data_IF_012224012085
#
_entry.id   IF_012224012085
#
_cell.length_a   1.000
_cell.length_b   1.000
_cell.length_c   1.000
_cell.angle_alpha   90.00
_cell.angle_beta   90.00
_cell.angle_gamma   90.00
#
_symmetry.space_group_name_H-M   'P 1'
#
loop_
_entity.id
_entity.type
_entity.pdbx_description
1 polymer ?
#
# COMPACT_ATOMS: atom_id res chain seq x y z
N UNK A 1 10.89 37.50 3.71
CA UNK A 1 11.73 36.90 3.40
C UNK A 1 13.03 36.87 3.64
N UNK A 2 13.42 36.01 4.90
CA UNK A 2 14.90 36.03 5.38
C UNK A 2 14.54 34.61 5.68
N UNK A 3 16.06 34.13 4.72
CA UNK A 3 16.51 32.84 4.72
C UNK A 3 17.42 32.55 6.36
N UNK A 4 16.74 31.83 7.37
CA UNK A 4 17.67 31.53 8.52
C UNK A 4 18.31 30.03 8.64
N UNK A 5 19.27 29.61 8.35
CA UNK A 5 19.58 28.48 7.83
C UNK A 5 19.10 27.83 10.19
N UNK A 6 18.67 28.19 10.88
CA UNK A 6 19.26 27.90 12.36
C UNK A 6 17.80 27.33 12.56
N UNK A 7 16.72 27.19 11.77
CA UNK A 7 15.67 26.34 11.91
C UNK A 7 15.12 25.15 11.30
N UNK A 8 15.97 24.21 11.57
CA UNK A 8 15.90 23.14 10.83
C UNK A 8 14.22 22.20 11.71
N UNK A 9 13.53 22.17 10.68
CA UNK A 9 12.43 22.42 11.16
C UNK A 9 11.23 20.47 10.31
N UNK A 10 11.79 19.31 11.53
CA UNK A 10 11.14 18.07 10.97
C UNK A 10 9.78 18.23 10.70
N UNK A 11 8.99 19.11 10.85
CA UNK A 11 7.58 19.38 10.25
C UNK A 11 7.46 19.57 8.92
N UNK A 12 8.95 20.22 8.12
CA UNK A 12 8.33 20.25 6.71
C UNK A 12 8.60 19.14 5.61
N UNK A 13 9.20 17.92 6.51
CA UNK A 13 9.53 16.27 5.88
C UNK A 13 8.51 15.51 6.42
N UNK A 14 7.24 16.00 7.06
CA UNK A 14 6.39 15.32 7.65
C UNK A 14 5.11 15.85 6.71
N UNK A 15 3.87 14.94 6.39
CA UNK A 15 2.37 14.86 5.98
C UNK A 15 1.86 16.01 6.14
N UNK A 16 1.56 17.38 4.96
CA UNK A 16 1.37 18.13 5.57
C UNK A 16 -0.20 18.35 5.74
N UNK A 17 -0.47 16.69 4.97
CA UNK A 17 -2.22 16.74 4.71
C UNK A 17 -2.08 15.61 5.02
N UNK A 18 -3.63 14.73 5.55
CA UNK A 18 -4.02 13.32 5.62
C UNK A 18 -4.13 12.79 4.26
N UNK A 19 -4.30 11.65 3.79
CA UNK A 19 -4.45 10.92 2.75
C UNK A 19 -5.62 11.51 3.05
N UNK A 20 -6.98 11.74 2.20
CA UNK A 20 -8.17 11.97 2.14
C UNK A 20 -8.83 10.31 1.82
N UNK A 21 -10.13 9.95 2.42
CA UNK A 21 -10.64 8.47 2.45
C UNK A 21 -11.34 8.74 0.90
N UNK A 22 -11.21 7.34 -0.14
CA UNK A 22 -11.71 7.55 -1.16
C UNK A 22 -13.41 7.79 -0.83
N UNK A 23 -13.87 9.01 -1.94
CA UNK A 23 -14.78 9.46 -1.84
C UNK A 23 -16.01 8.20 -2.24
N UNK A 24 -17.19 8.53 -1.70
CA UNK A 24 -18.51 8.01 -2.58
C UNK A 24 -18.52 7.65 -3.50
N UNK A 25 -18.13 8.02 -4.14
CA UNK A 25 -17.63 7.90 -5.92
C UNK A 25 -16.85 7.02 -6.10
N UNK A 26 -15.61 6.45 -5.25
CA UNK A 26 -14.71 5.51 -5.86
C UNK A 26 -13.22 6.47 -6.43
N UNK A 27 -13.68 7.61 -5.95
CA UNK A 27 -12.68 8.51 -6.58
C UNK A 27 -11.57 8.97 -5.65
N UNK A 28 -10.29 8.60 -6.03
CA UNK A 28 -9.37 8.94 -5.27
C UNK A 28 -8.76 10.53 -6.20
N UNK A 29 -8.47 11.10 -5.39
CA UNK A 29 -7.76 12.97 -6.14
C UNK A 29 -6.78 12.67 -6.44
N UNK A 30 -6.10 13.13 -7.38
CA UNK A 30 -4.69 13.06 -8.51
C UNK A 30 -3.87 13.51 -7.81
N UNK A 31 -4.17 14.51 -6.92
CA UNK A 31 -3.14 15.16 -5.58
C UNK A 31 -2.81 14.57 -4.69
N UNK A 32 -3.80 13.67 -4.28
CA UNK A 32 -3.66 13.00 -2.88
C UNK A 32 -2.55 11.75 -2.76
N UNK A 33 -2.77 11.26 -4.16
CA UNK A 33 -1.54 9.45 -3.76
C UNK A 33 -0.17 10.16 -4.00
N UNK A 34 0.73 10.10 -2.89
CA UNK A 34 1.94 10.19 -2.43
C UNK A 34 2.62 9.12 -3.11
N UNK A 35 3.94 8.72 -4.09
CA UNK A 35 4.16 8.14 -4.21
C UNK A 35 4.87 7.08 -3.10
N UNK A 36 4.82 6.09 -2.98
CA UNK A 36 4.96 4.69 -2.28
C UNK A 36 6.16 4.94 -1.80
N UNK A 37 6.13 5.36 -0.39
CA UNK A 37 7.54 5.42 0.16
C UNK A 37 8.36 4.21 0.33
N UNK A 38 9.79 3.81 0.19
CA UNK A 38 10.39 3.01 0.07
C UNK A 38 10.08 2.62 1.67
N UNK A 39 10.66 1.04 2.15
CA UNK A 39 10.49 1.16 3.71
C UNK A 39 11.53 1.81 4.34
N UNK A 40 12.62 2.46 4.08
CA UNK A 40 13.76 3.62 4.51
C UNK A 40 13.18 4.74 4.86
N UNK A 41 12.07 5.18 3.49
CA UNK A 41 11.51 6.67 3.83
C UNK A 41 10.46 6.39 4.61
N UNK A 42 9.91 5.28 5.30
CA UNK A 42 9.14 5.12 5.89
C UNK A 42 9.43 4.75 7.23
N UNK A 43 10.48 4.44 7.72
CA UNK A 43 11.37 4.46 8.83
C UNK A 43 11.91 5.66 9.27
N UNK A 44 12.53 6.35 8.45
CA UNK A 44 13.13 7.73 8.03
C UNK A 44 11.97 8.78 8.83
N UNK A 45 10.56 9.40 8.48
CA UNK A 45 9.53 9.44 9.02
C UNK A 45 8.88 9.61 9.97
N UNK A 46 9.12 7.76 10.38
CA UNK A 46 8.45 7.97 11.48
C UNK A 46 9.44 8.26 12.92
N UNK A 47 10.83 7.73 12.41
CA UNK A 47 12.04 8.54 13.40
C UNK A 47 11.37 9.19 13.71
N UNK A 48 11.26 10.43 12.59
CA UNK A 48 10.81 11.96 12.70
C UNK A 48 10.05 13.04 13.37
N UNK A 49 8.67 11.79 13.46
CA UNK A 49 7.75 12.25 14.25
C UNK A 49 7.83 11.83 15.31
N UNK A 50 8.74 10.67 15.38
CA UNK A 50 9.02 10.55 17.15
C UNK A 50 10.09 11.46 17.91
N UNK A 51 10.95 11.90 17.23
CA UNK A 51 11.85 13.12 17.62
C UNK A 51 11.08 14.76 17.87
N UNK A 52 9.66 14.80 16.37
CA UNK A 52 8.64 15.63 17.25
C UNK A 52 7.72 15.51 18.63
N UNK A 53 7.85 14.37 19.03
CA UNK A 53 6.90 14.35 20.22
C UNK A 53 8.05 14.20 21.46
N UNK A 54 9.39 13.85 21.19
CA UNK A 54 10.17 14.02 22.25
C UNK A 54 10.75 15.64 22.67
N UNK A 55 9.97 16.26 21.27
CA UNK A 55 10.35 18.37 22.28
C UNK A 55 9.09 18.29 22.71
N UNK A 56 7.59 17.49 22.55
CA UNK A 56 6.70 18.17 23.92
C UNK A 56 6.65 17.13 24.61
N UNK A 57 7.64 16.48 25.06
CA UNK A 57 7.59 15.74 26.62
C UNK A 57 8.52 16.67 27.75
N UNK A 58 8.93 17.27 27.02
CA UNK A 58 9.95 18.76 27.74
C UNK A 58 11.52 17.84 28.27
N UNK A 59 11.47 16.12 27.76
CA UNK A 59 12.11 15.25 28.50
C UNK A 59 13.58 15.90 27.96
N UNK A 60 13.88 16.11 27.13
CA UNK A 60 15.14 16.42 26.26
C UNK A 60 15.99 18.31 26.29
N UNK A 61 16.43 18.82 26.30
CA UNK A 61 16.76 20.53 25.83
C UNK A 61 16.59 20.49 24.38
N UNK A 62 16.25 22.08 23.94
CA UNK A 62 16.48 22.25 22.63
C UNK A 62 17.56 22.21 22.14
N UNK A 63 18.37 22.76 22.93
CA UNK A 63 19.94 22.10 22.17
C UNK A 63 20.03 20.87 21.58
N UNK A 64 20.04 19.90 22.59
CA UNK A 64 19.87 18.09 21.94
C UNK A 64 19.09 17.47 21.03
N UNK A 65 17.61 17.98 21.24
CA UNK A 65 16.75 18.12 20.47
C UNK A 65 17.50 18.49 18.89
N UNK A 66 17.97 19.56 18.64
CA UNK A 66 18.56 19.91 17.48
C UNK A 66 19.90 19.58 17.04
N UNK A 67 20.76 18.97 17.69
CA UNK A 67 21.05 18.29 17.60
C UNK A 67 20.54 16.93 17.15
N UNK A 68 19.76 16.29 17.28
CA UNK A 68 19.23 14.93 17.04
C UNK A 68 18.42 15.16 15.73
N UNK A 69 17.73 16.31 15.55
CA UNK A 69 17.60 16.66 14.00
C UNK A 69 17.87 16.92 12.95
N UNK A 70 19.42 17.25 13.03
CA UNK A 70 20.56 17.90 12.40
C UNK A 70 21.07 16.59 12.12
N UNK A 71 21.21 15.23 12.96
CA UNK A 71 21.90 14.05 12.69
C UNK A 71 21.05 13.25 11.99
N UNK A 72 19.45 13.27 12.23
CA UNK A 72 19.07 12.13 11.26
C UNK A 72 19.02 13.17 10.09
N UNK A 73 18.52 14.50 9.62
CA UNK A 73 18.83 15.29 8.53
C UNK A 73 19.90 14.51 7.51
N UNK A 74 21.02 14.53 8.44
CA UNK A 74 22.55 13.69 8.06
C UNK A 74 22.58 12.63 7.54
N UNK A 75 21.93 11.75 8.52
CA UNK A 75 21.80 10.13 7.82
C UNK A 75 21.15 10.14 6.78
N UNK A 76 20.20 11.16 6.16
CA UNK A 76 19.46 11.21 5.12
C UNK A 76 18.33 10.46 4.93
N UNK A 77 17.31 10.93 4.08
CA UNK A 77 15.95 9.24 3.15
C UNK A 77 16.71 8.48 2.45
N UNK A 78 16.13 7.27 2.68
CA UNK A 78 17.10 6.06 2.06
C UNK A 78 18.42 5.79 2.17
N UNK A 79 18.80 5.04 1.69
CA UNK A 79 20.16 4.50 1.74
C UNK A 79 20.85 3.59 2.56
N UNK A 80 19.86 2.77 2.92
CA UNK A 80 20.25 1.42 3.18
C UNK A 80 20.94 0.66 1.74
N UNK A 81 21.97 -0.18 2.37
CA UNK A 81 22.20 -1.12 0.59
C UNK A 81 22.14 -2.28 1.51
N UNK A 82 21.26 -2.50 2.53
CA UNK A 82 20.75 -3.62 3.04
C UNK A 82 19.33 -4.23 2.55
N UNK A 83 19.89 -5.21 1.67
CA UNK A 83 18.61 -6.08 1.28
C UNK A 83 18.18 -6.52 2.42
N UNK A 84 16.37 -6.99 2.35
CA UNK A 84 16.98 -7.78 3.68
C UNK A 84 15.44 -7.55 5.12
N UNK A 85 15.39 -8.01 5.60
CA UNK A 85 13.99 -8.27 7.10
C UNK A 85 14.39 -6.80 7.37
N UNK A 86 13.11 -6.14 7.71
CA UNK A 86 12.68 -4.88 8.29
C UNK A 86 13.31 -4.29 8.98
N UNK A 87 13.47 -4.98 10.29
CA UNK A 87 13.92 -4.51 11.34
C UNK A 87 15.66 -4.19 11.18
N UNK A 88 16.56 -4.90 10.06
CA UNK A 88 17.85 -4.63 9.76
C UNK A 88 17.66 -3.50 9.23
N UNK A 89 16.83 -2.61 8.38
CA UNK A 89 16.82 -1.51 7.86
C UNK A 89 16.49 -0.29 8.81
N UNK A 90 15.34 -0.73 10.05
CA UNK A 90 15.30 0.01 11.34
C UNK A 90 16.78 0.27 11.94
N UNK A 91 17.35 -0.75 12.21
CA UNK A 91 19.12 -0.65 12.63
C UNK A 91 19.63 0.02 12.64
N UNK A 92 20.40 -0.41 11.10
CA UNK A 92 21.22 0.12 10.16
C UNK A 92 20.42 2.25 9.88
N UNK A 93 19.28 2.27 9.97
CA UNK A 93 18.97 4.06 10.61
C UNK A 93 19.52 4.44 11.68
N UNK A 94 19.25 3.32 12.42
CA UNK A 94 19.54 4.38 13.93
C UNK A 94 20.93 4.15 13.97
N UNK A 95 21.43 3.15 13.38
CA UNK A 95 23.32 3.19 13.53
C UNK A 95 24.09 4.44 13.00
N UNK A 96 23.54 5.17 11.95
CA UNK A 96 23.69 6.29 10.42
C UNK A 96 23.24 7.03 11.73
N UNK A 97 22.22 7.31 12.50
CA UNK A 97 21.88 8.06 12.96
C UNK A 97 22.86 8.99 13.94
N UNK A 98 23.26 7.22 14.96
CA UNK A 98 24.31 7.65 16.18
C UNK A 98 25.16 8.25 15.28
N UNK A 99 25.96 7.57 14.37
CA UNK A 99 27.13 8.29 13.64
C UNK A 99 27.04 9.50 13.76
N UNK A 100 26.32 10.75 13.83
CA UNK A 100 26.22 11.80 13.71
C UNK A 100 25.77 12.68 15.17
N UNK A 101 25.62 11.87 15.95
CA UNK A 101 24.99 12.20 17.58
C UNK A 101 26.59 12.75 18.17
N UNK A 102 26.69 13.70 19.25
CA UNK A 102 27.57 13.53 20.34
C UNK A 102 27.47 12.83 20.96
N UNK A 103 28.55 11.83 21.95
CA UNK A 103 28.21 10.86 22.09
C UNK A 103 27.94 11.04 23.43
N UNK A 104 27.78 12.44 24.52
CA UNK A 104 26.86 12.42 25.36
C UNK A 104 25.29 12.80 25.21
N UNK A 105 24.95 12.53 23.71
CA UNK A 105 23.39 12.57 22.64
C UNK A 105 23.17 10.84 22.78
N UNK A 106 24.19 9.31 23.04
CA UNK A 106 23.92 8.49 22.07
C UNK A 106 22.40 7.82 22.95
N UNK A 107 22.03 7.27 21.92
CA UNK A 107 20.81 6.95 22.32
C UNK A 107 19.46 7.69 22.45
N UNK A 108 19.53 8.80 21.95
CA UNK A 108 18.94 9.94 22.56
C UNK A 108 17.38 10.00 21.62
N UNK A 109 18.23 9.85 20.15
CA UNK A 109 17.12 9.49 18.90
C UNK A 109 15.90 9.19 18.85
N UNK A 110 16.50 7.66 19.50
CA UNK A 110 15.38 6.47 19.92
C UNK A 110 14.96 6.52 21.19
N UNK A 111 14.67 7.05 21.78
CA UNK A 111 14.24 7.06 23.33
C UNK A 111 13.33 6.93 23.84
N UNK A 112 12.66 6.12 24.27
CA UNK A 112 11.23 5.60 24.64
C UNK A 112 10.42 5.34 23.25
N UNK A 113 11.10 4.92 22.01
CA UNK A 113 10.43 4.17 20.48
C UNK A 113 11.19 3.08 20.89
N UNK A 114 10.06 2.32 20.50
CA UNK A 114 10.39 0.84 20.54
C UNK A 114 10.71 0.53 19.23
N UNK A 115 11.49 -0.56 18.61
CA UNK A 115 11.56 -1.31 17.49
C UNK A 115 10.42 -1.67 16.68
N UNK A 116 9.45 -2.61 17.45
CA UNK A 116 7.93 -3.09 17.11
C UNK A 116 6.96 -1.75 17.01
N UNK A 117 7.37 -0.69 17.82
CA UNK A 117 5.96 -0.06 17.10
C UNK A 117 6.76 0.93 15.81
N UNK A 118 7.91 1.22 15.75
CA UNK A 118 8.65 1.78 14.70
C UNK A 118 8.45 1.26 12.99
N UNK A 119 8.11 -0.62 13.42
CA UNK A 119 8.08 -1.00 12.07
C UNK A 119 6.57 -1.16 11.63
N UNK A 120 6.12 -1.48 13.37
CA UNK A 120 3.92 -1.51 12.93
C UNK A 120 3.85 -0.29 12.20
N UNK A 121 4.54 0.88 12.33
CA UNK A 121 4.01 2.21 12.12
C UNK A 121 4.42 2.21 10.86
N UNK A 122 5.82 1.56 10.06
CA UNK A 122 6.30 2.23 9.07
C UNK A 122 5.28 1.54 7.86
N UNK A 123 5.00 0.10 8.53
CA UNK A 123 4.45 -0.78 7.90
C UNK A 123 2.95 -0.28 7.26
N UNK A 124 2.12 -0.18 8.00
CA UNK A 124 0.68 0.60 8.14
C UNK A 124 1.17 2.05 7.14
N UNK A 125 1.86 2.79 7.70
CA UNK A 125 2.00 3.80 6.04
C UNK A 125 2.29 3.45 5.27
N UNK A 126 3.06 2.31 4.68
CA UNK A 126 3.20 1.81 3.03
C UNK A 126 1.66 0.98 2.61
N UNK A 127 1.25 0.35 3.78
CA UNK A 127 -0.06 -0.64 2.84
C UNK A 127 -1.19 0.42 3.22
N UNK A 128 -1.42 1.53 4.16
CA UNK A 128 -2.26 2.65 3.66
C UNK A 128 -1.79 3.61 2.37
N UNK A 129 -0.70 3.91 2.21
CA UNK A 129 -0.44 4.90 0.61
C UNK A 129 -0.69 3.81 -0.38
N UNK A 130 -0.51 2.08 -0.42
CA UNK A 130 -0.27 0.87 -1.06
C UNK A 130 -1.95 1.15 -1.28
N UNK A 131 -2.67 0.84 -0.25
CA UNK A 131 -4.20 0.51 -0.37
C UNK A 131 -4.98 1.90 -1.79
N UNK A 132 -4.57 3.15 -1.49
CA UNK A 132 -5.14 4.24 -2.29
C UNK A 132 -4.84 4.18 -3.61
N UNK A 133 -3.25 3.55 -3.32
CA UNK A 133 -2.74 3.66 -5.23
C UNK A 133 -3.42 1.85 -5.79
N UNK A 134 -4.00 1.32 -5.51
CA UNK A 134 -4.69 0.20 -5.55
C UNK A 134 -5.77 0.95 -5.92
N UNK A 135 -6.48 1.28 -4.97
CA UNK A 135 -8.05 1.72 -5.18
C UNK A 135 -8.59 2.70 -6.37
N UNK A 136 -7.02 3.41 -6.83
CA UNK A 136 -7.09 4.31 -8.08
C UNK A 136 -6.97 3.27 -8.93
N UNK A 137 -5.99 2.24 -8.93
CA UNK A 137 -6.25 1.62 -10.52
C UNK A 137 -7.29 1.02 -10.69
N UNK A 138 -8.00 0.29 -9.61
CA UNK A 138 -9.33 -0.46 -9.80
C UNK A 138 -10.76 0.73 -10.04
N UNK A 139 -10.31 1.84 -9.37
CA UNK A 139 -11.25 2.99 -10.15
C UNK A 139 -11.06 2.97 -11.82
N UNK A 140 -9.93 3.55 -12.41
CA UNK A 140 -9.25 3.73 -13.70
C UNK A 140 -10.01 2.03 -14.63
N UNK A 141 -9.82 1.07 -14.22
CA UNK A 141 -10.43 0.12 -14.46
C UNK A 141 -11.95 0.36 -14.80
N UNK A 142 -12.52 0.79 -13.44
CA UNK A 142 -14.07 0.85 -13.82
C UNK A 142 -14.35 2.12 -14.64
N UNK A 143 -14.12 3.20 -15.02
CA UNK A 143 -14.15 3.80 -16.03
C UNK A 143 -13.72 3.50 -17.05
N UNK A 144 -12.75 2.86 -17.26
CA UNK A 144 -12.35 2.20 -18.81
C UNK A 144 -13.03 1.36 -19.40
N UNK A 145 -13.89 0.31 -18.74
CA UNK A 145 -14.85 -0.29 -18.73
C UNK A 145 -16.49 0.27 -19.06
N UNK A 146 -16.84 1.20 -18.05
CA UNK A 146 -18.61 2.03 -18.37
C UNK A 146 -18.12 2.55 -19.60
N UNK A 147 -16.90 3.30 -20.08
CA UNK A 147 -16.79 3.64 -21.18
C UNK A 147 -17.30 2.62 -22.16
N UNK A 148 -16.44 2.20 -22.16
CA UNK A 148 -16.27 1.04 -23.44
C UNK A 148 -17.63 -0.03 -23.21
N UNK A 149 -18.45 -0.17 -21.87
CA UNK A 149 -19.80 -0.57 -22.03
C UNK A 149 -20.09 0.37 -23.03
N UNK A 150 -20.44 1.58 -22.58
CA UNK A 150 -21.41 2.57 -23.29
C UNK A 150 -21.30 2.86 -24.78
N UNK A 151 -19.99 2.29 -25.13
CA UNK A 151 -19.71 2.89 -26.93
C UNK A 151 -19.87 1.49 -27.59
N UNK A 152 -20.39 -0.07 -26.43
CA UNK A 152 -20.54 -1.02 -27.54
C UNK A 152 -22.04 -1.60 -26.72
N UNK A 153 -22.84 -0.74 -26.83
CA UNK A 153 -24.52 -0.83 -25.87
C UNK A 153 -25.42 -1.60 -27.03
N UNK A 154 -24.74 -2.05 -28.64
CA UNK A 154 -25.42 -2.38 -29.73
C UNK A 154 -24.23 -3.83 -30.29
N UNK A 155 -23.20 -3.85 -29.71
CA UNK A 155 -22.31 -4.38 -30.32
C UNK A 155 -22.86 -6.28 -30.14
N UNK A 156 -23.38 -6.82 -31.04
CA UNK A 156 -23.83 -8.08 -30.18
C UNK A 156 -22.43 -9.13 -30.17
N UNK A 157 -22.95 -9.43 -29.21
CA UNK A 157 -21.76 -11.08 -28.57
C UNK A 157 -22.63 -12.19 -28.03
N UNK A 158 -22.22 -13.56 -28.11
CA UNK A 158 -23.06 -14.32 -27.28
C UNK A 158 -22.87 -14.12 -26.00
N UNK A 159 -23.70 -14.46 -25.51
CA UNK A 159 -23.55 -14.88 -23.50
C UNK A 159 -23.13 -16.48 -23.74
N UNK A 160 -22.28 -17.27 -22.54
CA UNK A 160 -21.93 -18.07 -22.31
C UNK A 160 -22.12 -18.75 -21.22
N UNK A 161 -22.41 -19.92 -21.34
CA UNK A 161 -22.66 -21.18 -20.36
C UNK A 161 -21.86 -22.24 -20.40
N UNK A 162 -21.41 -22.53 -19.60
CA UNK A 162 -20.24 -23.61 -19.24
C UNK A 162 -19.11 -23.48 -20.65
N UNK A 163 -19.15 -22.35 -20.80
CA UNK A 163 -18.13 -22.27 -21.99
C UNK A 163 -18.92 -21.78 -23.40
N UNK A 164 -19.79 -22.61 -23.46
CA UNK A 164 -20.63 -22.39 -24.76
C UNK A 164 -21.52 -20.97 -25.52
N UNK A 165 -22.00 -20.97 -26.59
CA UNK A 165 -22.39 -19.55 -26.73
C UNK A 165 -23.79 -20.35 -26.22
N UNK A 166 -24.70 -19.45 -25.69
CA UNK A 166 -26.40 -19.63 -25.16
C UNK A 166 -27.25 -18.67 -25.14
N UNK A 167 -26.88 -17.91 -25.53
CA UNK A 167 -28.12 -16.54 -25.93
C UNK A 167 -27.46 -15.20 -26.37
N UNK A 168 -28.17 -14.80 -27.47
CA UNK A 168 -27.46 -13.58 -27.55
C UNK A 168 -27.49 -12.18 -26.84
N UNK A 169 -26.51 -11.49 -26.46
CA UNK A 169 -26.50 -10.02 -25.41
C UNK A 169 -25.58 -8.94 -26.22
N UNK A 170 -25.35 -7.65 -25.71
CA UNK A 170 -24.25 -7.23 -25.77
C UNK A 170 -22.54 -7.29 -25.41
N UNK A 171 -21.90 -6.27 -25.82
CA UNK A 171 -20.75 -6.41 -25.36
C UNK A 171 -20.50 -5.57 -23.74
N UNK A 172 -21.65 -4.44 -24.30
CA UNK A 172 -21.78 -3.16 -23.06
C UNK A 172 -22.71 -3.81 -22.19
N UNK A 173 -23.45 -4.72 -22.10
CA UNK A 173 -24.33 -5.73 -21.10
C UNK A 173 -23.35 -6.47 -20.99
N UNK A 174 -21.93 -7.39 -21.33
CA UNK A 174 -21.25 -7.97 -20.35
C UNK A 174 -20.49 -7.34 -19.46
N UNK A 175 -20.31 -5.97 -19.85
CA UNK A 175 -19.33 -5.48 -19.35
C UNK A 175 -20.05 -4.64 -18.18
N UNK A 176 -21.20 -4.42 -18.28
CA UNK A 176 -22.25 -3.92 -17.19
C UNK A 176 -22.16 -4.98 -15.76
N UNK A 177 -22.13 -6.08 -16.67
CA UNK A 177 -22.31 -7.35 -15.63
C UNK A 177 -20.74 -7.44 -14.81
N UNK A 178 -19.52 -7.33 -15.56
CA UNK A 178 -18.04 -6.65 -14.88
C UNK A 178 -18.17 -6.22 -14.19
N UNK A 179 -18.86 -5.07 -14.60
CA UNK A 179 -18.65 -3.80 -12.97
C UNK A 179 -19.55 -3.74 -11.60
N UNK A 180 -20.52 -4.41 -11.88
CA UNK A 180 -21.12 -5.02 -10.85
C UNK A 180 -20.37 -5.64 -9.58
N UNK A 181 -19.18 -6.91 -9.74
CA UNK A 181 -18.76 -7.50 -8.89
C UNK A 181 -17.65 -6.65 -8.41
N UNK A 182 -16.99 -5.47 -9.42
CA UNK A 182 -15.90 -4.57 -9.05
C UNK A 182 -16.12 -3.54 -8.28
N UNK A 183 -17.14 -3.17 -8.68
CA UNK A 183 -17.79 -1.96 -7.65
C UNK A 183 -18.36 -2.70 -6.25
N UNK A 184 -18.69 -3.88 -5.72
CA UNK A 184 -18.74 -4.26 -4.61
C UNK A 184 -17.18 -4.51 -3.87
N UNK A 185 -16.35 -5.22 -5.05
CA UNK A 185 -15.04 -5.26 -4.28
C UNK A 185 -14.28 -3.20 -3.76
N UNK A 186 -15.03 -2.44 -4.89
CA UNK A 186 -14.07 -0.72 -4.48
C UNK A 186 -14.69 -0.88 -2.83
N UNK A 187 -16.09 -0.76 -2.62
CA UNK A 187 -16.57 -1.23 -1.49
C UNK A 187 -16.38 -1.34 -0.21
N UNK A 188 -15.81 -2.12 -0.34
CA UNK A 188 -14.81 -3.24 0.56
C UNK A 188 -13.28 -2.67 0.61
N UNK A 189 -13.08 -1.97 -0.20
CA UNK A 189 -11.76 -1.05 0.06
C UNK A 189 -12.44 0.37 0.73
N UNK A 190 -12.67 0.73 0.28
CA UNK A 190 -13.73 2.17 1.13
C UNK A 190 -13.86 1.89 2.23
N UNK A 191 -14.53 0.72 3.00
CA UNK A 191 -14.69 0.19 4.24
C UNK A 191 -13.91 0.26 5.03
N UNK A 192 -12.56 -0.72 4.39
CA UNK A 192 -11.84 -1.41 5.15
C UNK A 192 -10.35 -0.46 5.65
N UNK A 193 -10.48 1.34 4.68
CA UNK A 193 -9.75 1.91 4.86
C UNK A 193 -9.09 2.43 5.79
N UNK A 194 -10.48 3.12 7.03
CA UNK A 194 -10.93 3.77 7.92
C UNK A 194 -9.77 2.72 9.08
N UNK A 195 -9.96 1.74 9.16
CA UNK A 195 -9.23 0.69 9.95
C UNK A 195 -7.67 0.44 9.89
N UNK A 196 -7.26 0.33 8.06
CA UNK A 196 -5.87 0.68 8.40
C UNK A 196 -5.55 1.46 8.59
N UNK A 197 -5.98 2.92 8.43
CA UNK A 197 -5.45 4.35 8.27
C UNK A 197 -5.10 4.49 10.14
N UNK A 198 -4.60 3.67 10.56
CA UNK A 198 -4.53 4.01 12.21
C UNK A 198 -2.96 3.84 12.84
N UNK A 199 -2.98 4.55 13.26
CA UNK A 199 -1.23 4.78 14.07
C UNK A 199 -0.63 3.81 15.16
N UNK A 200 0.30 2.77 14.86
CA UNK A 200 0.93 2.28 16.05
C UNK A 200 2.02 3.04 16.93
N UNK A 201 2.35 4.80 16.67
CA UNK A 201 3.15 4.94 17.01
C UNK A 201 2.66 5.17 18.35
N UNK A 202 3.63 5.49 19.87
CA UNK A 202 3.33 5.72 21.15
C UNK A 202 2.67 3.96 21.52
N UNK A 203 2.82 2.76 21.48
CA UNK A 203 2.54 1.42 21.73
C UNK A 203 3.30 0.95 23.08
N UNK A 204 4.94 1.66 22.42
CA UNK A 204 6.06 0.92 22.94
C UNK A 204 6.25 -0.28 22.67
N UNK A 205 6.65 -1.10 23.31
CA UNK A 205 6.88 -3.08 23.47
C UNK A 205 5.62 -3.38 23.73
N UNK A 206 4.48 -3.29 24.51
CA UNK A 206 3.44 -3.59 24.50
C UNK A 206 2.28 -2.67 25.21
N UNK A 207 3.09 -1.90 26.48
CA UNK A 207 1.99 -1.03 27.87
C UNK A 207 2.31 0.07 27.28
N UNK A 208 2.06 1.04 25.67
CA UNK A 208 2.71 2.40 25.72
C UNK A 208 3.89 2.47 26.00
N UNK A 209 4.08 4.04 25.74
CA UNK A 209 5.19 4.85 25.73
C UNK A 209 4.64 5.64 26.70
N UNK A 210 5.69 5.76 27.83
CA UNK A 210 5.88 6.79 29.15
C UNK A 210 6.22 8.22 28.30
N UNK A 211 7.28 8.48 27.41
CA UNK A 211 8.10 9.37 26.96
C UNK A 211 7.30 10.45 25.89
N UNK A 212 6.45 9.55 24.66
CA UNK A 212 6.23 10.34 24.09
C UNK A 212 4.72 10.08 23.88
N UNK A 213 3.91 10.27 24.96
CA UNK A 213 2.49 10.20 25.12
C UNK A 213 1.26 10.85 24.13
N UNK A 214 1.78 11.46 23.68
CA UNK A 214 0.38 12.72 22.28
C UNK A 214 0.56 11.94 21.07
N UNK A 215 0.16 10.31 21.46
CA UNK A 215 -0.55 9.50 20.26
C UNK A 215 -1.11 10.30 18.97
N UNK A 216 -2.50 11.40 19.24
CA UNK A 216 -3.26 11.93 18.52
C UNK A 216 -2.35 12.71 17.70
N UNK A 217 -1.45 13.86 18.32
CA UNK A 217 -0.73 14.13 17.38
C UNK A 217 0.45 13.40 16.51
N UNK A 218 1.22 12.77 16.95
CA UNK A 218 1.55 11.60 15.98
C UNK A 218 1.30 10.70 15.29
N UNK A 219 0.17 10.86 15.35
CA UNK A 219 -0.57 10.06 14.39
C UNK A 219 -0.96 10.91 12.98
N UNK A 220 -1.21 11.95 13.24
CA UNK A 220 -1.83 13.22 12.93
C UNK A 220 -1.04 13.62 11.23
N UNK A 221 0.44 13.84 12.36
CA UNK A 221 1.77 14.05 11.84
C UNK A 221 2.22 13.22 10.46
N UNK A 222 2.32 11.67 10.97
CA UNK A 222 2.40 10.31 9.79
C UNK A 222 1.04 10.91 9.02
N UNK A 223 0.09 11.27 8.71
CA UNK A 223 -1.52 11.36 8.43
C UNK A 223 -2.40 10.48 8.63
N UNK A 224 -2.10 9.65 9.47
CA UNK A 224 -3.40 8.77 10.09
C UNK A 224 -4.26 9.48 10.56
N UNK A 225 -5.41 8.48 10.26
CA UNK A 225 -6.65 9.33 11.17
C UNK A 225 -6.86 9.36 12.81
N UNK A 226 -6.56 8.63 13.41
CA UNK A 226 -6.78 8.12 14.75
C UNK A 226 -5.26 7.00 15.19
N UNK A 227 -4.62 7.05 16.46
CA UNK A 227 -4.25 6.02 16.83
C UNK A 227 -4.64 4.97 16.79
N UNK A 228 -4.07 3.26 16.76
CA UNK A 228 -4.45 2.72 16.90
C UNK A 228 -5.32 2.36 18.79
N UNK A 229 -6.33 2.05 19.08
CA UNK A 229 -6.55 2.38 20.22
C UNK A 229 -6.28 1.86 21.44
N UNK A 230 -5.66 0.28 20.94
CA UNK A 230 -5.12 -0.37 22.10
C UNK A 230 -4.05 -0.88 22.10
N UNK A 231 -2.68 -0.79 22.46
CA UNK A 231 -1.10 -0.96 22.31
C UNK A 231 -0.67 -2.40 21.90
N UNK A 232 -1.58 -3.26 22.51
CA UNK A 232 -1.03 -4.71 22.05
C UNK A 232 -2.24 -4.97 20.48
N UNK A 233 -3.42 -4.14 20.37
CA UNK A 233 -3.91 -4.36 18.94
C UNK A 233 -2.77 -4.05 18.13
N UNK A 234 -2.30 -2.56 18.60
CA UNK A 234 -1.24 -1.76 17.52
C UNK A 234 0.06 -2.53 17.27
N UNK A 235 0.68 -3.27 17.84
CA UNK A 235 1.67 -4.38 17.51
C UNK A 235 0.84 -5.56 17.32
N UNK A 236 0.02 -6.24 17.34
CA UNK A 236 -0.21 -7.43 17.39
C UNK A 236 -1.38 -7.88 16.21
N UNK A 237 -2.07 -6.84 16.29
CA UNK A 237 -3.44 -6.95 15.19
C UNK A 237 -3.30 -6.93 13.89
N UNK A 238 -3.47 -7.76 13.24
CA UNK A 238 -3.90 -7.93 11.65
C UNK A 238 -4.86 -7.71 11.20
N UNK A 239 -6.13 -7.68 11.76
CA UNK A 239 -6.99 -7.62 11.04
C UNK A 239 -7.49 -6.91 10.14
N UNK A 240 -7.15 -5.90 10.06
CA UNK A 240 -7.23 -4.29 9.43
C UNK A 240 -6.21 -4.35 8.05
N UNK A 241 -5.06 -5.53 7.98
CA UNK A 241 -4.30 -5.48 7.37
C UNK A 241 -5.28 -6.86 6.27
N UNK A 242 -5.76 -7.97 6.84
CA UNK A 242 -6.21 -8.65 6.12
C UNK A 242 -7.47 -8.10 5.82
N UNK A 243 -8.59 -7.49 6.37
CA UNK A 243 -9.86 -6.97 5.66
C UNK A 243 -8.97 -6.14 4.37
N UNK A 244 -8.18 -5.31 4.40
CA UNK A 244 -7.90 -4.62 3.30
C UNK A 244 -7.28 -5.56 1.73
N UNK A 245 -6.22 -6.59 2.65
CA UNK A 245 -5.81 -7.77 1.61
C UNK A 245 -6.98 -8.57 1.15
N UNK A 246 -8.00 -8.97 1.45
CA UNK A 246 -8.98 -9.57 0.79
C UNK A 246 -10.08 -8.55 0.33
N UNK A 247 -10.14 -7.64 0.66
CA UNK A 247 -10.55 -6.70 -0.43
C UNK A 247 -9.98 -6.47 -1.36
N UNK A 248 -8.51 -6.22 -1.81
CA UNK A 248 -8.01 -6.60 -3.27
C UNK A 248 -8.45 -7.36 -3.59
N UNK A 249 -8.01 -8.78 -3.27
CA UNK A 249 -8.72 -9.85 -3.98
C UNK A 249 -9.79 -9.96 -4.06
N UNK A 250 -11.02 -9.26 -3.49
CA UNK A 250 -11.95 -9.32 -4.25
C UNK A 250 -11.72 -8.57 -5.71
N UNK A 251 -11.45 -7.54 -5.60
CA UNK A 251 -11.01 -7.03 -7.00
C UNK A 251 -10.05 -7.33 -7.85
N UNK A 252 -9.64 -8.28 -7.53
CA UNK A 252 -8.80 -8.77 -8.68
C UNK A 252 -9.57 -9.91 -9.05
N UNK A 253 -10.79 -10.61 -8.27
CA UNK A 253 -11.34 -12.07 -8.75
C UNK A 253 -12.13 -11.04 -10.78
N UNK A 254 -13.33 -10.45 -10.50
CA UNK A 254 -14.20 -9.64 -11.68
C UNK A 254 -12.35 -10.06 -12.77
N UNK A 255 -11.47 -8.84 -12.33
CA UNK A 255 -10.30 -8.95 -13.68
C UNK A 255 -9.88 -10.35 -14.28
N UNK A 256 -9.30 -11.21 -13.16
CA UNK A 256 -9.26 -12.76 -13.65
C UNK A 256 -10.26 -13.32 -14.30
N UNK A 257 -11.66 -12.76 -14.36
CA UNK A 257 -12.72 -13.69 -14.93
C UNK A 257 -12.63 -13.16 -16.69
N UNK A 258 -12.35 -11.27 -16.52
CA UNK A 258 -12.83 -10.90 -18.02
C UNK A 258 -11.21 -11.24 -18.56
N UNK A 259 -10.04 -10.90 -17.84
CA UNK A 259 -8.72 -11.39 -18.54
C UNK A 259 -8.92 -12.90 -19.41
N UNK A 260 -9.29 -13.82 -18.45
CA UNK A 260 -9.02 -15.34 -18.45
C UNK A 260 -10.50 -15.78 -19.86
N UNK A 261 -11.31 -14.91 -19.55
CA UNK A 261 -13.01 -14.49 -21.09
C UNK A 261 -12.46 -14.07 -22.42
N UNK A 262 -10.96 -12.64 -22.55
CA UNK A 262 -10.80 -12.45 -23.53
C UNK A 262 -9.77 -13.57 -23.91
N UNK A 263 -8.75 -13.85 -23.10
CA UNK A 263 -7.87 -15.48 -23.54
C UNK A 263 -8.55 -16.21 -24.47
N UNK A 264 -9.79 -16.97 -23.88
CA UNK A 264 -10.55 -17.95 -24.21
C UNK A 264 -10.87 -17.41 -25.86
N UNK A 265 -11.74 -16.04 -25.98
CA UNK A 265 -12.06 -15.56 -26.95
C UNK A 265 -11.32 -15.37 -28.14
N UNK A 266 -10.19 -14.34 -28.13
CA UNK A 266 -8.98 -14.69 -28.85
C UNK A 266 -8.81 -15.86 -28.83
N UNK A 267 -8.42 -17.20 -29.03
CA UNK A 267 -8.06 -18.19 -28.87
C UNK A 267 -8.99 -19.00 -30.03
N UNK A 268 -10.54 -19.01 -29.59
CA UNK A 268 -11.43 -19.34 -30.46
C UNK A 268 -11.86 -18.11 -31.59
N UNK A 269 -12.09 -17.33 -31.56
CA UNK A 269 -11.62 -16.75 -33.21
C UNK A 269 -11.07 -15.38 -32.35
N UNK A 270 -9.69 -15.06 -33.30
CA UNK A 270 -8.60 -14.36 -33.30
C UNK A 270 -9.26 -12.67 -33.63
N UNK A 271 -10.93 -13.09 -34.19
CA UNK A 271 -11.05 -11.71 -34.78
C UNK A 271 -12.31 -11.05 -34.12
N UNK A 272 -12.81 -11.87 -32.85
CA UNK A 272 -13.31 -11.47 -31.49
C UNK A 272 -13.10 -10.09 -30.91
N UNK A 273 -11.96 -10.04 -30.77
CA UNK A 273 -11.05 -8.44 -30.10
C UNK A 273 -9.76 -8.22 -30.43
N UNK A 274 -9.58 -7.24 -30.95
CA UNK A 274 -8.22 -6.54 -31.63
C UNK A 274 -7.79 -5.66 -30.61
N UNK A 275 -6.75 -6.20 -29.63
CA UNK A 275 -6.13 -5.20 -28.84
C UNK A 275 -5.06 -4.29 -29.73
N UNK A 276 -4.49 -3.70 -28.59
CA UNK A 276 -3.32 -2.42 -29.80
C UNK A 276 -2.11 -3.76 -29.93
N UNK A 277 -1.63 -3.26 -31.11
CA UNK A 277 -0.19 -3.53 -31.62
C UNK A 277 0.99 -4.19 -30.50
N UNK A 278 0.87 -3.33 -29.66
CA UNK A 278 1.81 -3.70 -28.58
C UNK A 278 1.49 -5.05 -27.39
N UNK A 279 0.12 -5.59 -27.55
CA UNK A 279 -0.50 -6.32 -26.87
C UNK A 279 -0.65 -7.71 -27.64
N UNK A 280 -0.48 -7.82 -28.65
CA UNK A 280 -0.34 -9.08 -29.76
C UNK A 280 0.96 -9.73 -29.67
N UNK A 281 1.41 -10.64 -30.08
CA UNK A 281 2.22 -11.40 -30.03
C UNK A 281 2.86 -11.03 -32.10
N UNK A 282 4.10 -10.66 -32.17
CA UNK A 282 4.40 -10.77 -33.92
C UNK A 282 3.41 -12.29 -34.34
N UNK A 283 3.09 -12.40 -35.82
CA UNK A 283 2.57 -13.83 -36.20
C UNK A 283 4.06 -14.45 -36.33
N UNK A 284 3.19 -15.64 -35.96
CA UNK A 284 4.59 -16.54 -36.16
C UNK A 284 4.33 -17.05 -37.43
N UNK A 285 5.93 -16.78 -38.33
CA UNK A 285 6.53 -17.03 -39.96
C UNK A 285 5.90 -18.52 -40.06
N UNK A 286 5.95 -19.38 -38.93
CA UNK A 286 5.76 -20.93 -39.66
C UNK A 286 3.97 -21.40 -39.58
N UNK A 287 2.98 -20.38 -38.74
CA UNK A 287 2.15 -20.47 -38.45
C UNK A 287 1.32 -19.08 -38.30
N UNK A 288 0.97 -18.90 -39.96
CA UNK A 288 0.22 -17.11 -40.04
C UNK A 288 -0.69 -16.65 -39.81
N UNK A 289 -1.46 -18.16 -39.59
CA UNK A 289 -2.99 -17.82 -38.99
C UNK A 289 -2.87 -17.92 -37.16
N UNK A 290 -2.20 -18.28 -36.91
CA UNK A 290 -2.08 -18.39 -35.44
C UNK A 290 -2.11 -17.00 -34.58
N UNK A 291 -2.90 -16.25 -34.34
CA UNK A 291 -3.02 -15.49 -33.46
C UNK A 291 -3.11 -15.62 -31.99
N UNK A 292 -1.78 -14.84 -31.48
CA UNK A 292 -1.96 -15.08 -29.88
C UNK A 292 -1.28 -13.60 -29.28
N UNK A 293 -2.18 -13.31 -28.08
CA UNK A 293 -1.50 -12.17 -27.04
C UNK A 293 -0.90 -12.97 -25.82
N UNK A 294 0.23 -13.18 -26.03
CA UNK A 294 1.45 -13.48 -25.24
C UNK A 294 1.56 -12.31 -23.71
N UNK A 295 1.25 -11.14 -23.83
CA UNK A 295 0.97 -10.64 -22.90
C UNK A 295 -0.15 -10.74 -22.01
N UNK A 296 -1.38 -10.66 -22.83
CA UNK A 296 -2.60 -11.30 -22.19
C UNK A 296 -2.57 -12.38 -21.32
N UNK A 297 -1.97 -13.74 -21.95
CA UNK A 297 -1.34 -14.96 -21.20
C UNK A 297 -0.74 -14.45 -19.87
N UNK A 298 0.11 -14.06 -20.62
CA UNK A 298 1.17 -13.28 -19.30
C UNK A 298 0.24 -12.58 -17.91
N UNK A 299 -0.80 -11.60 -18.49
CA UNK A 299 -1.44 -10.67 -17.41
C UNK A 299 -2.24 -11.58 -16.75
N UNK A 300 -2.90 -12.88 -16.90
CA UNK A 300 -3.72 -14.16 -16.80
C UNK A 300 -2.78 -14.50 -15.55
N UNK A 301 -1.59 -15.29 -16.16
CA UNK A 301 -0.83 -15.41 -15.07
C UNK A 301 -0.35 -15.17 -13.85
N UNK A 302 0.07 -13.49 -14.18
CA UNK A 302 0.64 -13.05 -13.06
C UNK A 302 -0.51 -12.79 -12.16
N UNK A 303 -1.98 -12.76 -12.42
CA UNK A 303 -2.92 -12.05 -11.82
C UNK A 303 -3.69 -13.20 -10.74
N UNK A 304 -3.11 -15.10 -11.34
CA UNK A 304 -3.29 -16.07 -10.60
C UNK A 304 -2.16 -16.04 -9.68
N UNK A 305 -0.98 -15.58 -9.68
CA UNK A 305 -0.15 -15.87 -8.96
C UNK A 305 -0.42 -14.62 -7.77
N UNK A 306 -0.54 -13.49 -8.38
CA UNK A 306 -0.67 -12.32 -7.50
C UNK A 306 -2.20 -12.82 -6.24
N UNK A 307 -3.20 -13.75 -6.87
CA UNK A 307 -4.18 -14.00 -6.02
C UNK A 307 -3.55 -15.03 -4.96
N UNK A 308 -2.97 -15.65 -5.17
CA UNK A 308 -2.01 -16.79 -4.77
C UNK A 308 -1.33 -16.40 -3.72
N UNK A 309 -0.33 -15.68 -4.10
CA UNK A 309 0.48 -14.98 -2.86
C UNK A 309 -0.02 -13.87 -1.81
N UNK A 310 -1.18 -13.02 -2.19
CA UNK A 310 -1.83 -12.40 -1.16
C UNK A 310 -2.85 -13.47 -0.49
N UNK A 311 -3.53 -14.84 -0.96
CA UNK A 311 -4.02 -15.20 0.12
C UNK A 311 -3.20 -15.99 0.94
N UNK A 312 -1.71 -16.61 0.65
CA UNK A 312 -0.80 -16.73 1.51
C UNK A 312 -0.06 -15.83 2.28
N UNK A 313 -0.12 -14.88 1.95
CA UNK A 313 -0.21 -13.82 3.22
C UNK A 313 -1.32 -13.79 4.06
N UNK A 314 -2.34 -13.73 3.72
CA UNK A 314 -3.43 -13.68 4.49
C UNK A 314 -3.17 -15.00 6.11
N UNK A 315 -3.54 -15.81 5.06
CA UNK A 315 -2.99 -17.06 5.76
C UNK A 315 -1.97 -17.04 6.89
N UNK A 316 -0.95 -16.73 6.41
CA UNK A 316 0.33 -16.48 7.21
C UNK A 316 -0.02 -15.52 8.61
N UNK A 317 -0.67 -14.22 8.22
CA UNK A 317 -1.45 -13.20 9.22
C UNK A 317 -2.04 -14.12 10.53
N UNK A 318 -2.88 -14.26 10.00
CA UNK A 318 -4.11 -15.40 10.87
C UNK A 318 -3.27 -16.60 11.54
N UNK A 319 -2.21 -17.25 11.23
CA UNK A 319 -1.50 -18.37 11.62
C UNK A 319 -0.71 -17.97 12.60
N UNK A 320 -0.17 -16.52 12.77
CA UNK A 320 0.55 -15.29 13.77
C UNK A 320 0.34 -16.02 15.05
N UNK A 321 1.34 -16.45 15.83
CA UNK A 321 1.12 -16.21 17.20
C UNK A 321 0.61 -15.27 17.74
N UNK A 322 -0.19 -14.63 18.99
CA UNK A 322 -0.61 -13.19 19.65
C UNK A 322 0.61 -13.09 20.22
N UNK A 323 1.53 -12.07 19.12
CA UNK A 323 2.90 -11.46 19.27
C UNK A 323 3.36 -10.27 18.99
N UNK A 324 4.19 -9.32 18.95
CA UNK A 324 4.57 -8.66 18.39
C UNK A 324 5.03 -8.78 16.90
N UNK A 325 4.31 -8.27 16.05
CA UNK A 325 4.43 -8.68 14.64
C UNK A 325 5.78 -8.10 14.36
N UNK A 326 6.49 -7.12 14.74
CA UNK A 326 7.82 -6.97 14.22
C UNK A 326 8.86 -7.33 14.21
N UNK A 327 8.92 -8.40 14.64
CA UNK A 327 9.86 -9.29 14.84
C UNK A 327 9.78 -10.72 13.59
N UNK A 328 8.20 -11.10 13.66
CA UNK A 328 8.48 -12.48 13.25
C UNK A 328 7.60 -12.20 11.97
N UNK A 329 6.93 -10.99 11.56
CA UNK A 329 6.41 -11.14 10.51
C UNK A 329 6.83 -10.55 9.78
N UNK A 330 7.32 -10.88 8.13
CA UNK A 330 7.67 -10.10 6.97
C UNK A 330 6.74 -9.54 6.51
N UNK A 331 5.75 -8.08 7.32
CA UNK A 331 4.56 -8.02 6.54
C UNK A 331 5.24 -7.15 5.14
N UNK A 332 6.65 -6.97 4.76
CA UNK A 332 6.90 -5.99 3.35
C UNK A 332 7.81 -6.28 2.69
N UNK A 333 7.70 -7.99 2.10
CA UNK A 333 8.09 -8.73 1.35
C UNK A 333 7.27 -9.04 -0.31
N UNK A 334 5.76 -9.59 0.52
CA UNK A 334 5.11 -10.15 -0.45
C UNK A 334 3.83 -8.95 -0.58
N UNK A 335 4.00 -7.98 -0.15
CA UNK A 335 2.99 -6.74 -0.50
C UNK A 335 3.80 -5.32 -0.77
N UNK A 336 5.19 -5.40 -1.17
CA UNK A 336 5.87 -4.74 -1.67
C UNK A 336 6.56 -4.72 -3.02
N UNK A 337 5.72 -6.12 -3.85
CA UNK A 337 5.97 -6.18 -5.47
C UNK A 337 4.86 -5.89 -6.12
#
# INVERSE_FOLDING_TARGET
MSDDPARLNLLTYLPQARPAPVGPSGAVPAAEVRPLPSMDDALWLVLAAHITGLRRSDVLEDTALMAIARALDSAKRGGSEEAGVPWRRAAALDERVEAFLPGSLSGAATLGLSREEWLATAARMRLRDAALAIAREVAGISDAALKLAGAHTLTVMPAFTGGRPAQPTTLGHYLGGFLSPLQTARRRMIDAFPVLNRSALGAGVLAGDVIAADRENLADRLGFAIPVPNTLDALMGVEDVVAMVEAVISALSPIQRLVRDMVVWIRTDPTSFVLDDGWFTLPEPALPTLVRSERLELLERQLDETVVGLTGVVQRLRAAPYGPLGSAIAIPSALAG
#
